data_IF_884820909303
#
_entry.id   IF_884820909303
#
_cell.length_a   1.000
_cell.length_b   1.000
_cell.length_c   1.000
_cell.angle_alpha   90.00
_cell.angle_beta   90.00
_cell.angle_gamma   90.00
#
_symmetry.space_group_name_H-M   'P 1'
#
loop_
_entity.id
_entity.type
_entity.pdbx_description
1 polymer ?
#
# COMPACT_ATOMS: atom_id res chain seq x y z
N UNK A 1 -4.60 -10.17 -3.74
CA UNK A 1 -4.83 -9.77 -2.33
C UNK A 1 -5.67 -8.17 -2.93
N UNK A 2 -6.70 -7.64 -2.48
CA UNK A 2 -7.66 -6.27 -2.56
C UNK A 2 -7.12 -5.46 -1.87
N UNK A 3 -7.26 -4.45 -2.13
CA UNK A 3 -6.15 -2.94 -1.29
C UNK A 3 -7.27 -2.88 -0.15
N UNK A 4 -8.34 -3.73 0.14
CA UNK A 4 -8.77 -3.36 1.44
C UNK A 4 -8.18 -4.44 2.36
N UNK A 5 -8.40 -5.68 1.59
CA UNK A 5 -7.01 -6.31 2.78
C UNK A 5 -5.94 -6.12 3.07
N UNK A 6 -5.35 -5.53 1.89
CA UNK A 6 -3.62 -4.79 2.03
C UNK A 6 -3.72 -3.67 3.04
N UNK A 7 -4.61 -3.10 3.20
CA UNK A 7 -4.81 -1.67 3.92
C UNK A 7 -4.98 -2.10 5.44
N UNK A 8 -5.82 -3.33 5.81
CA UNK A 8 -5.91 -4.31 6.79
C UNK A 8 -4.78 -4.66 7.67
N UNK A 9 -4.24 -5.73 6.11
CA UNK A 9 -2.78 -6.23 6.82
C UNK A 9 -1.89 -5.27 7.69
N UNK A 10 -1.64 -3.89 6.74
CA UNK A 10 -0.54 -3.09 7.10
C UNK A 10 -1.07 -2.42 8.42
N UNK A 11 -2.33 -1.79 8.61
CA UNK A 11 -2.70 -1.71 10.29
C UNK A 11 -2.54 -2.59 11.17
N UNK A 12 -2.81 -3.82 10.61
CA UNK A 12 -2.32 -5.08 11.76
C UNK A 12 -1.17 -5.10 12.26
N UNK A 13 -0.08 -5.15 11.19
CA UNK A 13 1.06 -5.28 11.41
C UNK A 13 1.91 -3.85 12.17
N UNK A 14 0.75 -3.14 11.89
CA UNK A 14 1.80 -1.55 12.69
C UNK A 14 2.49 -1.03 11.71
N UNK A 15 2.28 -1.18 10.20
CA UNK A 15 2.98 -0.45 9.40
C UNK A 15 2.64 0.57 8.42
N UNK A 16 2.20 1.73 9.08
CA UNK A 16 1.50 2.89 8.59
C UNK A 16 2.52 3.93 7.18
N UNK A 17 3.63 3.12 7.41
CA UNK A 17 4.33 3.08 6.19
C UNK A 17 5.08 2.49 6.00
N UNK A 18 5.43 2.21 4.16
CA UNK A 18 5.85 1.34 3.62
C UNK A 18 6.31 1.34 2.50
N UNK A 19 7.95 0.79 2.13
CA UNK A 19 8.43 0.97 0.58
C UNK A 19 7.74 -0.09 -0.54
N UNK A 20 7.93 -0.01 -1.41
CA UNK A 20 7.31 -0.74 -2.66
C UNK A 20 8.07 -1.74 -2.40
N UNK A 21 9.20 -1.91 -1.92
CA UNK A 21 9.44 -3.07 -1.49
C UNK A 21 8.95 -4.22 -0.52
N UNK A 22 8.58 -3.55 0.40
CA UNK A 22 7.79 -4.13 1.50
C UNK A 22 6.33 -4.36 0.92
N UNK A 23 5.82 -3.59 0.10
CA UNK A 23 4.14 -3.65 -1.15
C UNK A 23 4.52 -5.28 -1.86
N UNK A 24 5.71 -5.24 -2.12
CA UNK A 24 6.44 -6.54 -3.59
C UNK A 24 6.06 -7.92 -2.00
N UNK A 25 6.74 -7.52 -1.36
CA UNK A 25 6.68 -8.80 -0.49
C UNK A 25 5.40 -9.39 0.23
N UNK A 26 4.84 -8.10 0.75
CA UNK A 26 3.50 -8.79 1.19
C UNK A 26 2.44 -9.03 0.17
N UNK A 27 2.64 -8.64 -1.17
CA UNK A 27 1.48 -8.94 -2.38
C UNK A 27 1.91 -9.78 -3.22
N UNK A 28 3.42 -10.20 -2.73
CA UNK A 28 3.87 -11.35 -3.50
C UNK A 28 3.39 -11.69 -5.19
N UNK A 29 4.23 -10.24 -5.40
CA UNK A 29 3.93 -9.54 -6.94
C UNK A 29 5.25 -9.26 -7.68
N UNK A 30 5.65 -8.66 -8.68
CA UNK A 30 6.39 -8.29 -9.05
C UNK A 30 6.30 -6.62 -8.95
N UNK A 31 7.47 -6.16 -9.61
CA UNK A 31 6.98 -4.72 -9.37
C UNK A 31 6.10 -4.20 -10.74
N UNK A 32 5.80 -4.80 -11.20
CA UNK A 32 4.62 -3.40 -12.23
C UNK A 32 3.54 -4.02 -11.81
N UNK A 33 3.12 -5.15 -11.65
CA UNK A 33 1.64 -5.70 -10.53
C UNK A 33 1.78 -4.86 -9.47
N UNK A 34 2.38 -4.48 -8.65
CA UNK A 34 2.75 -3.87 -7.60
C UNK A 34 2.65 -1.83 -7.70
N UNK A 35 3.39 -1.86 -8.37
CA UNK A 35 3.37 -0.23 -8.61
C UNK A 35 1.67 0.05 -9.17
N UNK A 36 1.47 -0.53 -10.23
CA UNK A 36 -0.03 -0.73 -10.56
C UNK A 36 -1.34 -0.52 -9.45
N UNK A 37 -1.16 -1.54 -8.66
CA UNK A 37 -1.64 -1.68 -7.25
C UNK A 37 -1.46 -0.38 -6.47
N UNK A 38 -0.61 -0.09 -6.09
CA UNK A 38 -0.72 1.15 -4.97
C UNK A 38 -1.02 2.30 -6.03
N UNK A 39 -0.48 2.34 -7.39
CA UNK A 39 -1.16 3.71 -8.04
C UNK A 39 -2.38 3.67 -8.13
N UNK A 40 -3.43 2.60 -8.00
CA UNK A 40 -4.77 2.08 -7.92
C UNK A 40 -5.32 2.68 -6.35
N UNK A 41 -4.35 2.61 -5.20
CA UNK A 41 -4.39 2.67 -3.77
C UNK A 41 -4.47 4.18 -3.59
N UNK A 42 -3.31 4.88 -4.48
CA UNK A 42 -3.16 6.13 -4.12
C UNK A 42 -4.48 7.27 -4.83
N UNK A 43 -5.08 7.01 -5.95
CA UNK A 43 -5.68 7.44 -6.83
C UNK A 43 -6.77 7.29 -5.85
N UNK A 44 -7.85 6.57 -5.32
CA UNK A 44 -8.81 6.10 -4.41
C UNK A 44 -8.74 6.52 -3.25
N UNK A 45 -7.87 7.06 -2.98
CA UNK A 45 -7.41 7.91 -1.21
C UNK A 45 -7.28 6.74 -0.25
N UNK A 46 -6.51 5.75 -0.63
CA UNK A 46 -6.41 4.82 0.85
C UNK A 46 -5.15 5.09 1.35
N UNK A 47 -4.21 4.94 0.01
CA UNK A 47 -2.64 5.32 0.67
C UNK A 47 -2.35 6.75 0.17
N UNK A 48 -0.96 7.29 -0.05
CA UNK A 48 -0.33 8.46 -0.47
C UNK A 48 0.75 8.21 -0.18
N UNK A 49 1.44 9.17 -1.08
CA UNK A 49 2.83 8.95 -1.43
C UNK A 49 3.41 9.96 -0.95
N UNK A 50 4.42 9.34 0.04
CA UNK A 50 5.27 10.38 0.41
C UNK A 50 6.57 11.06 -0.23
N UNK A 51 7.14 9.89 -1.00
CA UNK A 51 8.30 10.36 -2.56
C UNK A 51 8.34 8.73 -3.09
N UNK A 52 9.11 9.32 -4.12
CA UNK A 52 9.52 7.96 -4.68
C UNK A 52 9.97 6.01 -3.99
N UNK A 53 8.74 5.59 -4.15
CA UNK A 53 8.76 4.20 -3.25
C UNK A 53 8.90 4.30 -2.06
N UNK A 54 7.87 5.40 -1.31
CA UNK A 54 7.67 5.61 0.32
C UNK A 54 6.13 5.76 0.01
N UNK A 55 5.13 5.15 0.93
CA UNK A 55 4.21 5.08 0.86
C UNK A 55 3.40 5.29 2.33
N UNK A 56 2.53 5.82 2.52
CA UNK A 56 1.62 5.89 3.72
C UNK A 56 0.19 5.43 3.96
N UNK A 57 -0.14 4.89 4.40
CA UNK A 57 -1.65 4.56 5.13
C UNK A 57 -2.17 5.93 5.30
N UNK A 58 -3.39 5.87 4.43
CA UNK A 58 -3.78 7.40 4.85
C UNK A 58 -5.50 7.08 5.02
N UNK A 59 -5.99 5.72 4.71
CA UNK A 59 -7.54 5.02 4.96
C UNK A 59 -7.42 6.00 6.49
N UNK A 60 -9.00 6.34 6.61
CA UNK A 60 -9.32 6.90 8.09
C UNK A 60 -10.51 5.35 8.16
N UNK A 61 -10.88 5.27 9.65
CA UNK A 61 -11.86 4.38 10.23
C UNK A 61 -12.64 5.57 11.12
N UNK A 62 -13.91 5.96 10.70
CA UNK A 62 -14.67 6.38 11.52
C UNK A 62 -15.70 5.90 12.13
#
# INVERSE_FOLDING_TARGET
>A
MQMKGFIEFLIEMHMPVFTLNDAMKILHHDRAYTVLFLHRGVKKGFIGRVERGLYYVKARYN
#
